data_IF_379349930574
#
_entry.id   IF_379349930574
#
_cell.length_a   1.000
_cell.length_b   1.000
_cell.length_c   1.000
_cell.angle_alpha   90.00
_cell.angle_beta   90.00
_cell.angle_gamma   90.00
#
_symmetry.space_group_name_H-M   'P 1'
#
loop_
_entity.id
_entity.type
_entity.pdbx_description
1 polymer ?
#
# COMPACT_ATOMS: atom_id res chain seq x y z
N UNK A 1 -15.29 32.09 -7.68
CA UNK A 1 -15.76 30.94 -7.21
C UNK A 1 -16.69 29.98 -7.95
N UNK A 2 -16.38 28.80 -8.11
CA UNK A 2 -17.50 27.54 -8.46
C UNK A 2 -18.60 27.56 -7.71
N UNK A 3 -19.81 27.17 -8.04
CA UNK A 3 -20.81 26.78 -7.05
C UNK A 3 -20.20 24.95 -6.40
N UNK A 4 -19.34 24.38 -7.11
CA UNK A 4 -18.64 23.11 -6.53
C UNK A 4 -17.65 23.58 -5.45
N UNK A 5 -16.97 24.82 -4.45
CA UNK A 5 -16.70 25.15 -4.22
C UNK A 5 -17.62 25.65 -2.99
N UNK A 6 -18.46 26.69 -3.31
CA UNK A 6 -19.08 27.07 -2.46
C UNK A 6 -19.94 25.75 -1.31
N UNK A 7 -20.15 24.70 -2.36
CA UNK A 7 -20.89 23.90 -1.86
C UNK A 7 -19.80 22.90 -0.37
N UNK A 8 -18.88 22.71 -1.18
CA UNK A 8 -17.95 22.49 -0.13
C UNK A 8 -17.78 22.64 1.14
N UNK A 9 -17.68 24.18 0.70
CA UNK A 9 -17.51 24.99 1.80
C UNK A 9 -18.59 25.09 2.97
N UNK A 10 -19.74 24.92 2.57
CA UNK A 10 -20.93 24.88 2.93
C UNK A 10 -20.95 23.71 3.81
N UNK A 11 -20.90 22.79 3.63
CA UNK A 11 -20.78 20.98 4.14
C UNK A 11 -19.59 21.35 5.06
N UNK A 12 -18.56 21.93 4.87
CA UNK A 12 -17.25 21.83 5.81
C UNK A 12 -18.02 22.81 6.87
N UNK A 13 -18.52 23.40 6.78
CA UNK A 13 -19.39 24.39 7.99
C UNK A 13 -20.35 24.21 8.73
N UNK A 14 -21.44 23.34 7.90
CA UNK A 14 -22.53 22.21 8.49
C UNK A 14 -21.80 21.19 9.62
N UNK A 15 -20.33 20.70 9.14
CA UNK A 15 -19.96 19.74 9.79
C UNK A 15 -19.32 20.37 11.30
N UNK A 16 -18.57 21.25 11.20
CA UNK A 16 -18.23 22.53 12.43
C UNK A 16 -19.71 22.76 13.09
N UNK A 17 -20.78 22.82 12.81
CA UNK A 17 -21.67 23.29 13.17
C UNK A 17 -22.44 21.71 14.11
N UNK A 18 -22.43 20.98 13.62
CA UNK A 18 -23.04 19.72 14.01
C UNK A 18 -22.16 18.95 14.89
N UNK A 19 -20.64 19.35 14.84
CA UNK A 19 -19.97 18.80 15.75
C UNK A 19 -20.03 19.31 16.98
N UNK A 20 -20.88 20.56 17.55
CA UNK A 20 -21.16 21.05 18.79
C UNK A 20 -22.19 20.16 19.66
N UNK A 21 -23.40 19.64 18.69
CA UNK A 21 -23.76 19.23 19.32
C UNK A 21 -23.70 17.25 19.19
N UNK A 22 -23.04 17.19 18.19
CA UNK A 22 -22.51 15.32 17.97
C UNK A 22 -21.16 15.53 17.81
N UNK A 23 -19.82 15.46 19.18
CA UNK A 23 -18.89 15.52 18.89
C UNK A 23 -18.36 14.48 18.49
N UNK A 24 -18.52 13.08 17.91
CA UNK A 24 -17.65 12.50 17.10
C UNK A 24 -17.92 12.29 15.53
N UNK A 25 -19.05 13.51 15.01
CA UNK A 25 -19.11 14.03 14.12
C UNK A 25 -18.12 15.13 13.35
N UNK A 26 -17.02 15.12 13.65
CA UNK A 26 -15.59 15.70 13.02
C UNK A 26 -15.14 15.61 11.96
N UNK A 27 -15.42 14.90 10.82
CA UNK A 27 -15.18 14.94 9.72
C UNK A 27 -15.98 14.70 8.55
N UNK A 28 -15.73 15.22 7.73
CA UNK A 28 -16.67 15.49 6.02
C UNK A 28 -15.91 14.57 5.32
N UNK A 29 -16.52 13.34 4.83
CA UNK A 29 -16.49 12.77 3.34
C UNK A 29 -16.20 13.24 1.89
N UNK A 30 -15.22 13.62 1.76
CA UNK A 30 -15.28 14.32 0.12
C UNK A 30 -15.08 13.69 -1.26
N UNK A 31 -15.49 12.11 -1.12
CA UNK A 31 -15.55 10.91 -1.96
C UNK A 31 -14.25 10.76 -2.62
N UNK A 32 -14.14 9.60 -3.29
CA UNK A 32 -12.70 9.19 -3.61
C UNK A 32 -12.07 10.38 -4.54
N UNK A 33 -10.42 10.04 -3.99
CA UNK A 33 -9.52 11.40 -4.67
C UNK A 33 -9.21 10.79 -5.63
N UNK A 34 -9.19 11.18 -6.81
CA UNK A 34 -9.00 10.60 -8.28
C UNK A 34 -8.12 11.61 -8.53
N UNK A 35 -6.83 11.85 -8.86
CA UNK A 35 -5.29 12.82 -8.60
C UNK A 35 -5.58 13.17 -10.16
N UNK A 36 -5.70 12.62 -11.19
CA UNK A 36 -5.61 13.30 -12.94
C UNK A 36 -6.79 14.21 -13.24
N UNK A 37 -8.05 13.77 -11.96
CA UNK A 37 -9.55 14.98 -12.59
C UNK A 37 -9.09 16.34 -11.41
N UNK A 38 -9.34 17.03 -12.10
CA UNK A 38 -9.26 18.41 -11.42
C UNK A 38 -10.40 19.50 -10.51
N UNK A 39 -11.67 18.00 -10.61
CA UNK A 39 -12.90 18.15 -9.21
C UNK A 39 -12.24 17.74 -8.10
N UNK A 40 -11.25 16.52 -8.12
CA UNK A 40 -10.61 16.45 -7.18
C UNK A 40 -9.35 16.83 -6.67
N UNK A 41 -8.80 17.65 -7.83
CA UNK A 41 -7.80 18.09 -6.93
C UNK A 41 -8.18 19.91 -5.88
N UNK A 42 -9.01 20.29 -6.51
CA UNK A 42 -9.63 21.38 -5.81
C UNK A 42 -9.90 20.72 -4.10
N UNK A 43 -10.60 19.96 -4.53
CA UNK A 43 -11.55 19.16 -2.88
C UNK A 43 -10.18 18.95 -1.56
N UNK A 44 -8.80 18.97 -2.98
CA UNK A 44 -7.64 18.20 -2.52
C UNK A 44 -6.69 19.78 -1.42
N UNK A 45 -7.63 20.91 -1.84
CA UNK A 45 -6.75 21.56 -1.08
C UNK A 45 -7.38 22.65 -0.13
N UNK A 46 -8.78 21.75 0.41
CA UNK A 46 -8.68 22.22 1.52
C UNK A 46 -7.79 21.66 2.93
N UNK A 47 -7.47 22.60 3.90
CA UNK A 47 -6.86 22.32 5.07
C UNK A 47 -7.71 21.92 6.74
N UNK A 48 -7.65 21.29 6.96
CA UNK A 48 -6.52 19.57 6.79
C UNK A 48 -7.23 18.79 6.06
N UNK A 49 -6.90 18.00 5.20
CA UNK A 49 -7.33 16.92 4.66
C UNK A 49 -6.48 15.54 4.46
N UNK A 50 -6.94 14.14 4.72
CA UNK A 50 -6.04 13.34 4.69
C UNK A 50 -6.40 12.14 3.61
N UNK A 51 -6.15 11.07 3.21
CA UNK A 51 -6.23 10.37 1.85
C UNK A 51 -5.90 8.50 2.74
N UNK A 52 -6.69 7.92 2.38
CA UNK A 52 -6.86 6.50 3.08
C UNK A 52 -5.83 5.76 1.82
N UNK A 53 -4.82 4.87 2.24
CA UNK A 53 -3.44 4.37 2.04
C UNK A 53 -4.27 2.80 1.43
N UNK A 54 -4.40 2.50 0.01
CA UNK A 54 -4.90 1.96 -0.59
C UNK A 54 -4.65 0.03 0.07
N UNK A 55 -3.47 0.17 0.40
CA UNK A 55 -2.56 -1.13 1.11
C UNK A 55 -2.67 -0.96 2.30
N UNK A 56 -2.42 -0.03 3.63
CA UNK A 56 -2.94 -0.18 5.01
C UNK A 56 -3.67 0.15 5.44
N UNK A 57 -4.64 1.11 4.77
CA UNK A 57 -6.25 1.54 5.03
C UNK A 57 -5.90 2.41 6.14
N UNK A 58 -4.79 3.04 6.26
CA UNK A 58 -4.20 4.71 6.82
C UNK A 58 -4.20 5.46 6.57
N UNK A 59 -4.67 6.46 7.44
CA UNK A 59 -4.91 7.92 7.17
C UNK A 59 -4.03 8.73 7.05
N UNK A 60 -3.71 8.63 5.33
CA UNK A 60 -2.03 10.20 5.46
C UNK A 60 -2.49 11.09 4.97
N UNK A 61 -2.07 12.37 5.54
CA UNK A 61 -1.91 13.73 5.42
C UNK A 61 -1.91 13.99 3.58
N UNK A 62 -3.00 14.37 3.10
CA UNK A 62 -2.70 14.48 1.49
C UNK A 62 -1.30 15.39 1.12
N UNK A 63 -0.90 16.61 2.14
CA UNK A 63 0.55 16.78 1.34
C UNK A 63 1.76 15.88 1.25
N UNK A 64 1.51 14.72 1.91
CA UNK A 64 2.70 13.64 1.61
C UNK A 64 2.10 12.75 0.88
N UNK A 65 0.98 12.83 0.50
CA UNK A 65 0.30 12.00 -0.81
C UNK A 65 0.59 12.30 -2.20
N UNK A 66 0.28 13.93 -2.49
CA UNK A 66 0.48 14.72 -3.57
C UNK A 66 1.32 14.70 -4.77
N UNK A 67 2.86 14.12 -3.69
CA UNK A 67 4.15 14.18 -4.88
C UNK A 67 4.30 12.53 -5.13
N UNK A 68 3.90 11.77 -4.47
CA UNK A 68 3.73 10.33 -4.62
C UNK A 68 2.24 9.92 -5.84
N UNK A 69 1.40 10.71 -5.88
CA UNK A 69 0.81 10.85 -6.75
C UNK A 69 0.87 11.60 -8.14
N UNK A 70 1.74 12.23 -8.21
CA UNK A 70 2.18 13.15 -9.13
C UNK A 70 3.09 12.35 -10.12
N UNK A 71 3.74 11.34 -9.50
CA UNK A 71 5.47 10.66 -9.67
C UNK A 71 4.15 9.03 -10.73
N UNK A 72 3.16 8.49 -10.01
CA UNK A 72 2.38 7.76 -10.85
C UNK A 72 0.99 7.35 -10.70
N UNK A 73 0.52 6.77 -11.06
CA UNK A 73 -0.84 6.61 -10.75
C UNK A 73 -1.74 5.90 -9.86
N UNK A 74 -0.19 4.87 -9.50
CA UNK A 74 -0.49 4.12 -7.79
C UNK A 74 0.66 3.84 -7.10
N UNK A 75 0.55 4.64 -5.86
CA UNK A 75 1.41 4.82 -4.73
C UNK A 75 1.05 4.45 -3.45
N UNK A 76 2.08 3.44 -3.09
CA UNK A 76 2.04 3.87 -1.65
C UNK A 76 2.21 4.73 -0.52
N UNK A 77 0.87 4.88 -0.20
CA UNK A 77 0.84 6.24 0.57
C UNK A 77 1.52 6.30 2.19
N UNK A 78 0.95 5.24 2.75
CA UNK A 78 1.92 4.98 4.08
C UNK A 78 3.37 3.98 4.00
N UNK A 79 3.97 5.26 4.83
CA UNK A 79 5.22 4.23 5.13
C UNK A 79 5.34 3.07 6.18
N UNK A 80 4.35 3.24 6.65
CA UNK A 80 4.20 2.03 8.05
C UNK A 80 4.61 0.21 7.16
N UNK A 81 4.77 0.31 6.25
CA UNK A 81 4.56 -0.89 5.31
C UNK A 81 5.91 -1.52 6.02
N UNK A 82 6.04 -3.23 6.64
CA UNK A 82 7.29 -3.83 6.59
C UNK A 82 8.43 -4.46 5.10
N UNK A 83 7.80 -3.78 4.02
CA UNK A 83 8.29 -4.42 3.16
C UNK A 83 9.58 -3.75 2.86
N UNK A 84 10.25 -3.02 3.32
CA UNK A 84 11.28 -1.57 3.24
C UNK A 84 12.39 -2.50 3.51
N UNK A 85 12.40 -3.80 4.49
CA UNK A 85 13.28 -5.35 4.78
C UNK A 85 14.13 -6.18 3.03
N UNK A 86 14.60 -5.28 2.18
CA UNK A 86 15.52 -5.72 0.78
C UNK A 86 16.49 -6.37 1.32
N UNK A 87 16.89 -6.96 2.61
CA UNK A 87 17.32 -8.40 2.96
C UNK A 87 16.55 -9.73 3.29
N UNK A 88 16.35 -10.24 2.33
CA UNK A 88 15.15 -11.44 2.28
C UNK A 88 16.73 -12.53 2.11
N UNK A 89 16.38 -13.25 3.10
CA UNK A 89 17.47 -14.89 2.83
C UNK A 89 16.91 -15.77 1.88
N UNK A 90 17.09 -15.65 0.80
CA UNK A 90 16.96 -16.55 -0.51
C UNK A 90 16.43 -18.04 0.34
N UNK A 91 17.75 -18.33 1.35
CA UNK A 91 18.05 -19.93 1.69
C UNK A 91 16.79 -20.07 2.66
N UNK A 92 16.13 -19.13 3.15
CA UNK A 92 14.25 -19.55 4.15
C UNK A 92 13.74 -19.55 3.09
N UNK A 93 13.23 -19.33 1.55
CA UNK A 93 12.17 -19.33 0.90
C UNK A 93 11.56 -20.80 0.67
N UNK A 94 10.37 -21.12 1.11
CA UNK A 94 9.96 -22.82 1.25
C UNK A 94 9.76 -22.97 -0.46
N UNK A 95 10.48 -24.24 -0.24
CA UNK A 95 10.18 -24.94 -1.87
C UNK A 95 9.04 -26.11 -1.47
N UNK A 96 8.09 -26.34 -2.44
CA UNK A 96 7.36 -27.10 -2.76
C UNK A 96 8.36 -28.13 -3.37
N UNK A 97 8.32 -29.39 -3.50
CA UNK A 97 9.12 -30.36 -4.47
C UNK A 97 8.96 -31.87 -4.20
N UNK A 98 8.15 -32.44 -4.99
CA UNK A 98 7.44 -33.73 -4.94
C UNK A 98 6.77 -34.14 -3.85
N UNK A 99 5.69 -33.11 -3.20
CA UNK A 99 4.70 -33.16 -2.02
C UNK A 99 5.61 -32.68 -0.90
N UNK A 100 6.91 -32.47 -0.72
CA UNK A 100 7.64 -32.13 0.59
C UNK A 100 7.77 -30.44 0.73
N UNK A 101 7.35 -29.73 1.77
CA UNK A 101 7.92 -28.41 2.07
C UNK A 101 9.27 -28.69 2.35
N UNK A 102 9.49 -27.96 1.95
CA UNK A 102 11.09 -27.64 2.81
C UNK A 102 12.08 -26.61 2.24
N UNK A 103 12.80 -25.48 3.30
CA UNK A 103 13.27 -24.98 3.07
C UNK A 103 14.49 -24.78 1.93
N UNK A 104 14.79 -23.67 1.19
CA UNK A 104 15.82 -23.57 -0.05
C UNK A 104 17.28 -24.15 0.24
N UNK A 105 17.57 -23.81 1.32
CA UNK A 105 19.06 -24.64 1.67
C UNK A 105 18.94 -26.29 1.74
N UNK A 106 17.70 -26.87 2.19
CA UNK A 106 17.75 -28.30 2.12
C UNK A 106 17.39 -28.63 0.70
N UNK A 107 16.90 -27.93 -0.02
CA UNK A 107 16.75 -28.21 -1.38
C UNK A 107 17.87 -28.53 -2.15
N UNK A 108 18.38 -27.64 -2.16
CA UNK A 108 20.03 -27.69 -2.69
C UNK A 108 21.03 -28.54 -2.48
N UNK A 109 20.94 -28.91 -0.93
CA UNK A 109 21.40 -30.21 -0.58
C UNK A 109 21.33 -31.65 -1.24
N UNK A 110 19.36 -31.81 -1.37
CA UNK A 110 19.25 -33.20 -1.52
C UNK A 110 19.45 -33.03 -3.56
N UNK A 111 19.27 -31.86 -4.28
CA UNK A 111 19.08 -31.92 -5.49
C UNK A 111 20.37 -31.57 -6.18
N UNK A 112 21.70 -32.39 -5.91
CA UNK A 112 23.07 -32.35 -6.44
C UNK A 112 23.32 -31.32 -7.42
N UNK A 113 22.51 -31.29 -8.23
CA UNK A 113 22.49 -30.22 -9.54
C UNK A 113 21.11 -29.54 -10.19
N UNK A 114 21.24 -28.15 -9.76
CA UNK A 114 20.16 -26.99 -9.80
C UNK A 114 20.68 -26.26 -10.05
N UNK A 115 20.74 -25.14 -11.24
CA UNK A 115 21.74 -24.12 -11.57
C UNK A 115 20.27 -22.61 -11.82
N UNK A 116 19.20 -23.01 -10.69
CA UNK A 116 18.28 -21.98 -10.77
C UNK A 116 18.67 -21.19 -9.37
N UNK A 117 19.73 -20.69 -9.04
CA UNK A 117 19.30 -19.92 -7.59
C UNK A 117 19.06 -18.12 -8.29
N UNK A 118 19.37 -18.14 -9.45
CA UNK A 118 18.86 -16.68 -10.03
C UNK A 118 16.97 -16.42 -9.67
N UNK A 119 16.07 -17.60 -10.28
CA UNK A 119 14.59 -17.63 -9.73
C UNK A 119 14.38 -17.78 -9.20
N UNK A 120 15.18 -18.06 -7.37
CA UNK A 120 14.73 -18.37 -6.57
C UNK A 120 15.10 -16.74 -5.99
N UNK A 121 16.15 -16.33 -6.90
CA UNK A 121 16.56 -14.90 -5.79
C UNK A 121 15.57 -13.83 -6.58
N UNK A 122 15.23 -13.72 -7.87
CA UNK A 122 14.09 -13.24 -8.61
C UNK A 122 12.55 -13.28 -7.93
N UNK A 123 12.21 -14.30 -7.79
CA UNK A 123 11.11 -14.61 -7.00
C UNK A 123 10.94 -13.89 -5.44
N UNK A 124 11.81 -14.33 -4.86
CA UNK A 124 12.26 -13.44 -3.09
C UNK A 124 12.18 -11.76 -3.62
N UNK A 125 13.01 -11.69 -4.37
CA UNK A 125 13.25 -10.47 -4.40
C UNK A 125 11.46 -9.56 -5.23
N UNK A 126 10.54 -10.18 -5.47
CA UNK A 126 9.31 -10.30 -5.99
C UNK A 126 7.88 -10.29 -4.97
N UNK A 127 7.91 -11.27 -4.00
CA UNK A 127 6.95 -11.20 -2.93
C UNK A 127 7.44 -11.06 -1.63
N UNK A 128 8.62 -10.58 -1.18
CA UNK A 128 9.22 -9.40 -0.24
C UNK A 128 9.11 -10.96 1.27
N UNK A 129 9.90 -10.62 2.12
CA UNK A 129 10.35 -11.39 3.50
C UNK A 129 8.95 -11.87 3.28
N UNK A 130 7.96 -11.16 4.18
CA UNK A 130 6.84 -11.81 5.06
C UNK A 130 5.77 -12.52 3.59
N UNK A 131 5.74 -12.66 2.52
CA UNK A 131 5.13 -13.72 1.60
C UNK A 131 6.05 -14.78 1.19
N UNK A 132 7.73 -14.81 1.23
CA UNK A 132 8.72 -15.97 1.25
C UNK A 132 8.56 -16.60 2.48
N UNK A 133 8.10 -16.59 3.19
CA UNK A 133 8.23 -17.57 4.72
C UNK A 133 6.90 -18.47 4.70
N UNK A 134 5.87 -17.71 4.19
CA UNK A 134 4.03 -18.40 4.05
C UNK A 134 3.85 -18.72 2.58
N UNK A 135 4.19 -18.38 1.79
CA UNK A 135 4.23 -18.74 0.08
C UNK A 135 5.45 -20.01 -0.10
N UNK A 136 4.77 -20.96 -0.78
CA UNK A 136 5.88 -22.17 -1.35
C UNK A 136 5.41 -22.21 -3.07
N UNK A 137 7.16 -22.15 -3.39
CA UNK A 137 7.69 -22.05 -4.95
C UNK A 137 7.59 -23.24 -5.49
N UNK A 138 6.86 -23.63 -5.96
CA UNK A 138 6.73 -25.20 -6.31
C UNK A 138 7.52 -25.19 -7.57
N UNK A 139 7.96 -26.64 -7.43
CA UNK A 139 8.77 -26.96 -8.09
C UNK A 139 8.72 -28.44 -8.49
N UNK A 140 8.30 -28.34 -9.92
CA UNK A 140 8.13 -29.95 -10.45
C UNK A 140 9.19 -31.10 -10.35
#
# INVERSE_FOLDING_TARGET
MGLGVYSALREIALVRQLHLSAPDLKYYYMGFYIHSCQKMRYKGQYQPSYLVCPDTYEWVPIEKCRPKLDVSKYSRLSETGSDSQKNIDVNKVLVLHKGNMLPYEFYKIMSSHSKNDDEVIEYAGLVGKTCAESMLLVRK
#
